data_IF_981753105407
#
_entry.id   IF_981753105407
#
_cell.length_a   1.000
_cell.length_b   1.000
_cell.length_c   1.000
_cell.angle_alpha   90.00
_cell.angle_beta   90.00
_cell.angle_gamma   90.00
#
_symmetry.space_group_name_H-M   'P 1'
#
loop_
_entity.id
_entity.type
_entity.pdbx_description
1 polymer ?
#
# COMPACT_ATOMS: atom_id res chain seq x y z
N UNK A 1 16.20 -41.78 -16.29
CA UNK A 1 15.22 -41.40 -16.64
C UNK A 1 14.17 -40.78 -15.73
N UNK A 2 13.22 -41.55 -14.58
CA UNK A 2 12.17 -41.38 -14.10
C UNK A 2 12.20 -40.78 -12.73
N UNK A 3 13.40 -41.07 -12.16
CA UNK A 3 14.15 -40.14 -11.03
C UNK A 3 14.35 -38.09 -11.10
N UNK A 4 14.30 -38.01 -12.36
CA UNK A 4 14.93 -36.75 -12.78
C UNK A 4 13.69 -35.83 -12.69
N UNK A 5 12.91 -36.49 -13.48
CA UNK A 5 11.28 -36.43 -13.60
C UNK A 5 10.66 -36.11 -12.06
N UNK A 6 10.74 -37.22 -11.60
CA UNK A 6 9.82 -36.88 -10.08
C UNK A 6 10.67 -35.73 -8.98
N UNK A 7 11.98 -35.82 -9.16
CA UNK A 7 12.66 -34.68 -8.64
C UNK A 7 12.28 -33.09 -8.98
N UNK A 8 12.04 -33.00 -10.95
CA UNK A 8 11.64 -31.45 -10.95
C UNK A 8 9.87 -31.41 -10.45
N UNK A 9 8.67 -32.36 -10.20
CA UNK A 9 7.83 -31.93 -10.26
C UNK A 9 7.89 -31.33 -8.47
N UNK A 10 8.93 -32.10 -7.78
CA UNK A 10 8.66 -31.95 -6.00
C UNK A 10 9.20 -30.45 -6.20
N UNK A 11 10.07 -30.21 -6.91
CA UNK A 11 10.89 -28.77 -6.72
C UNK A 11 10.34 -28.17 -7.23
N UNK A 12 9.08 -28.04 -8.46
CA UNK A 12 8.20 -26.90 -8.81
C UNK A 12 7.09 -26.70 -7.79
N UNK A 13 5.99 -27.95 -6.95
CA UNK A 13 5.26 -27.59 -6.16
C UNK A 13 5.85 -27.36 -4.74
N UNK A 14 7.30 -27.46 -4.38
CA UNK A 14 7.89 -26.57 -3.12
C UNK A 14 8.17 -25.24 -3.41
N UNK A 15 8.05 -25.06 -4.61
CA UNK A 15 8.53 -23.18 -5.23
C UNK A 15 6.62 -22.93 -5.41
N UNK A 16 6.17 -23.51 -5.55
CA UNK A 16 4.50 -22.96 -5.71
C UNK A 16 4.16 -23.10 -4.29
N UNK A 17 4.44 -23.68 -3.10
CA UNK A 17 3.48 -23.59 -1.99
C UNK A 17 4.50 -22.62 -2.03
N UNK A 18 5.73 -22.27 -1.16
CA UNK A 18 6.42 -20.94 -1.27
C UNK A 18 5.68 -19.94 -1.94
N UNK A 19 5.70 -19.81 -2.71
CA UNK A 19 5.18 -18.36 -3.56
C UNK A 19 3.70 -18.64 -3.07
N UNK A 20 3.03 -19.30 -2.65
CA UNK A 20 1.63 -19.28 -2.21
C UNK A 20 1.55 -18.77 -1.31
N UNK A 21 2.64 -19.42 -0.20
CA UNK A 21 2.61 -18.68 1.47
C UNK A 21 3.10 -17.42 1.72
N UNK A 22 3.71 -17.28 0.70
CA UNK A 22 4.59 -15.42 0.68
C UNK A 22 3.52 -14.80 0.16
N UNK A 23 2.71 -15.28 -0.79
CA UNK A 23 1.52 -14.26 -1.14
C UNK A 23 0.48 -14.30 -0.34
N UNK A 24 0.42 -15.47 1.02
CA UNK A 24 -0.70 -14.73 1.71
C UNK A 24 -0.63 -14.26 3.37
N UNK A 25 0.96 -13.76 3.43
CA UNK A 25 1.09 -13.59 4.54
C UNK A 25 0.78 -11.65 4.32
N UNK A 26 1.28 -11.28 2.97
CA UNK A 26 1.01 -9.79 2.70
C UNK A 26 0.00 -9.47 2.53
N UNK A 27 -0.53 -9.98 1.91
CA UNK A 27 -2.63 -9.85 1.88
C UNK A 27 -3.19 -10.07 3.01
N UNK A 28 -3.06 -11.06 3.99
CA UNK A 28 -3.69 -11.06 5.31
C UNK A 28 -3.38 -9.36 5.78
N UNK A 29 -2.02 -9.24 6.10
CA UNK A 29 -1.53 -8.06 7.22
C UNK A 29 -2.69 -6.74 6.32
N UNK A 30 -2.81 -6.37 4.90
CA UNK A 30 -3.38 -5.44 4.13
C UNK A 30 -4.67 -5.85 4.55
N UNK A 31 -5.61 -7.06 4.56
CA UNK A 31 -6.81 -7.37 4.85
C UNK A 31 -7.00 -6.71 6.56
N UNK A 32 -6.53 -7.26 7.34
CA UNK A 32 -6.57 -6.82 8.78
C UNK A 32 -5.99 -5.36 9.07
N UNK A 33 -5.46 -4.78 8.29
CA UNK A 33 -5.41 -3.25 8.08
C UNK A 33 -6.35 -2.38 7.98
N UNK A 34 -7.07 -2.77 6.67
CA UNK A 34 -8.18 -2.63 6.28
C UNK A 34 -9.63 -2.59 7.48
N UNK A 35 -9.76 -3.65 7.85
CA UNK A 35 -10.66 -4.18 8.91
C UNK A 35 -10.38 -3.33 10.15
N UNK A 36 -9.33 -2.86 10.69
CA UNK A 36 -8.76 -1.75 11.47
C UNK A 36 -9.03 -0.59 11.51
N UNK A 37 -9.58 0.20 9.69
CA UNK A 37 -10.30 1.38 9.70
C UNK A 37 -11.96 1.62 9.99
N UNK A 38 -11.61 2.92 10.02
CA UNK A 38 -13.39 3.22 10.75
C UNK A 38 -14.06 3.10 9.48
N UNK A 39 -15.61 3.14 9.29
CA UNK A 39 -16.58 2.65 8.39
C UNK A 39 -16.12 3.89 7.30
N UNK A 40 -15.92 5.08 7.80
CA UNK A 40 -15.67 6.78 7.09
C UNK A 40 -14.38 6.80 6.29
N UNK A 41 -13.52 6.07 7.08
CA UNK A 41 -12.12 5.63 6.18
C UNK A 41 -12.12 4.75 5.17
N UNK A 42 -13.09 4.04 5.34
CA UNK A 42 -13.07 2.69 4.43
C UNK A 42 -13.89 3.95 3.01
N UNK A 43 -14.61 4.13 3.57
CA UNK A 43 -15.62 4.80 2.45
C UNK A 43 -15.02 5.99 1.65
N UNK A 44 -13.98 6.69 2.46
CA UNK A 44 -12.78 7.22 1.50
C UNK A 44 -11.91 7.11 0.47
N UNK A 45 -11.38 5.86 0.61
CA UNK A 45 -10.72 4.79 0.07
C UNK A 45 -11.41 4.47 -0.77
N UNK A 46 -12.44 4.27 -0.26
CA UNK A 46 -13.59 3.18 -1.86
C UNK A 46 -14.16 4.38 -3.31
N UNK A 47 -14.23 5.71 -2.69
CA UNK A 47 -14.94 6.77 -3.21
C UNK A 47 -13.61 7.72 -3.72
N UNK A 48 -12.66 7.29 -3.81
CA UNK A 48 -11.04 8.09 -4.27
C UNK A 48 -10.85 7.99 -5.70
N UNK A 49 -11.47 8.64 -6.45
CA UNK A 49 -10.76 9.13 -8.03
C UNK A 49 -8.98 8.78 -7.90
N UNK A 50 -8.75 8.07 -8.99
CA UNK A 50 -7.21 8.45 -9.61
C UNK A 50 -7.47 9.09 -10.74
N UNK A 51 -6.28 10.42 -10.07
CA UNK A 51 -6.12 11.71 -10.82
C UNK A 51 -5.01 11.45 -11.87
N UNK A 52 -4.87 10.94 -12.99
CA UNK A 52 -3.37 10.90 -13.82
C UNK A 52 -2.51 11.82 -14.05
N UNK A 53 -1.68 12.34 -13.59
CA UNK A 53 -1.40 13.67 -13.86
C UNK A 53 -1.00 13.72 -15.66
N UNK A 54 -0.89 12.99 -16.00
CA UNK A 54 -0.30 12.79 -18.20
C UNK A 54 -1.03 11.66 -18.75
N UNK A 55 -1.36 11.81 -20.05
CA UNK A 55 -1.90 10.96 -20.74
C UNK A 55 -0.77 9.25 -20.70
N UNK A 56 0.47 9.67 -20.19
CA UNK A 56 1.47 8.67 -20.03
C UNK A 56 1.10 8.04 -19.26
N UNK A 57 -0.11 8.00 -18.16
CA UNK A 57 -0.65 7.41 -16.92
C UNK A 57 1.02 7.20 -15.81
N UNK A 58 2.15 7.55 -15.96
CA UNK A 58 3.23 7.74 -15.11
C UNK A 58 3.33 7.81 -13.58
N UNK A 59 2.12 8.98 -13.59
CA UNK A 59 2.20 9.10 -12.12
C UNK A 59 0.75 9.61 -12.12
N UNK A 60 0.25 9.58 -10.93
CA UNK A 60 -1.21 9.46 -10.53
C UNK A 60 -1.10 9.95 -9.07
N UNK A 61 -2.17 11.19 -8.45
CA UNK A 61 -2.70 11.41 -7.42
C UNK A 61 -4.07 11.00 -6.94
N UNK A 62 -4.17 10.33 -6.31
CA UNK A 62 -4.90 9.58 -5.03
C UNK A 62 -5.19 9.87 -3.15
N UNK A 63 -5.83 9.88 -2.52
CA UNK A 63 -6.23 10.16 -1.20
C UNK A 63 -5.79 8.40 -0.36
N UNK A 64 -5.19 8.48 0.15
CA UNK A 64 -4.64 7.22 1.05
C UNK A 64 -5.03 7.94 2.52
N UNK A 65 -4.88 6.95 3.63
CA UNK A 65 -5.06 6.94 5.08
C UNK A 65 -3.88 6.75 5.98
N UNK A 66 -3.85 7.72 6.48
CA UNK A 66 -2.04 7.53 7.21
C UNK A 66 -2.64 6.91 8.49
N UNK A 67 -2.19 5.30 8.49
CA UNK A 67 -2.00 4.43 9.48
C UNK A 67 -1.13 4.81 10.86
N UNK A 68 -0.40 5.51 10.17
CA UNK A 68 0.81 5.89 11.43
C UNK A 68 1.95 6.76 11.33
N UNK A 69 2.29 7.73 12.14
CA UNK A 69 3.19 8.50 12.24
C UNK A 69 4.62 8.13 13.04
N UNK A 70 5.66 8.04 12.67
CA UNK A 70 6.86 7.56 13.89
C UNK A 70 7.28 8.42 13.65
N UNK A 71 7.88 9.02 14.60
CA UNK A 71 9.05 10.63 14.25
C UNK A 71 10.29 9.55 14.69
N UNK A 72 11.04 9.93 13.73
CA UNK A 72 12.74 9.38 14.01
C UNK A 72 13.45 10.13 14.64
N UNK A 73 14.44 9.95 15.20
CA UNK A 73 15.93 10.67 15.77
C UNK A 73 16.24 11.62 15.02
N UNK A 74 15.87 11.67 13.70
CA UNK A 74 16.60 12.94 12.79
C UNK A 74 15.68 14.23 12.63
N UNK A 75 15.48 15.23 11.90
CA UNK A 75 14.35 15.62 11.49
C UNK A 75 13.29 15.41 10.54
N UNK A 76 12.93 13.66 10.85
CA UNK A 76 11.77 13.42 9.68
C UNK A 76 11.23 12.39 10.44
N UNK A 77 9.80 12.31 10.06
CA UNK A 77 9.19 10.96 10.27
C UNK A 77 9.08 10.02 9.40
N UNK A 78 8.83 9.18 9.42
CA UNK A 78 7.98 7.87 8.48
C UNK A 78 6.49 8.02 8.46
N UNK A 79 5.66 8.12 7.88
CA UNK A 79 4.66 7.70 7.65
C UNK A 79 3.93 6.96 6.80
N UNK A 80 3.12 6.05 7.34
CA UNK A 80 2.91 4.75 7.09
C UNK A 80 1.61 5.38 6.28
N UNK A 81 0.86 5.23 5.14
CA UNK A 81 -0.04 5.74 4.22
C UNK A 81 -0.72 4.45 3.71
N UNK A 82 -1.76 3.97 3.97
CA UNK A 82 -2.51 3.33 3.02
C UNK A 82 -3.80 3.70 2.21
N UNK A 83 -3.75 2.98 0.84
CA UNK A 83 -4.23 3.52 -0.50
C UNK A 83 -4.36 2.17 -1.53
N UNK A 84 -6.07 2.25 -2.08
CA UNK A 84 -6.45 1.53 -3.49
C UNK A 84 -5.97 1.75 -4.89
N UNK A 85 -5.72 1.07 -5.70
CA UNK A 85 -5.51 1.50 -6.95
C UNK A 85 -6.75 1.08 -7.68
N UNK A 86 -7.81 0.42 -6.99
CA UNK A 86 -9.15 0.18 -7.92
C UNK A 86 -10.30 -0.10 -6.72
N UNK A 87 -11.65 -0.04 -6.99
CA UNK A 87 -12.68 -0.18 -7.00
C UNK A 87 -12.63 -1.99 -6.19
N UNK A 88 -12.32 -1.92 -4.79
CA UNK A 88 -12.00 -3.34 -4.56
C UNK A 88 -13.46 -3.80 -4.54
N UNK A 89 -13.40 -5.20 -5.23
CA UNK A 89 -14.39 -6.18 -4.88
C UNK A 89 -13.92 -7.19 -3.42
N UNK A 90 -14.83 -7.53 -2.71
CA UNK A 90 -14.25 -8.51 -1.22
C UNK A 90 -13.26 -9.76 -1.96
N UNK A 91 -12.95 -10.34 -2.87
CA UNK A 91 -12.07 -10.83 -3.56
C UNK A 91 -10.99 -10.31 -3.83
N UNK A 92 -10.90 -8.87 -4.17
CA UNK A 92 -9.68 -8.03 -4.93
C UNK A 92 -9.28 -7.30 -4.04
N UNK A 93 -9.26 -7.08 -2.56
CA UNK A 93 -8.93 -7.00 -1.57
C UNK A 93 -7.75 -6.43 -1.00
N UNK A 94 -7.84 -7.71 -1.49
CA UNK A 94 -5.71 -8.42 -0.84
C UNK A 94 -4.94 -8.23 -1.93
N UNK A 95 -5.18 -7.92 -3.04
CA UNK A 95 -4.38 -7.40 -4.14
C UNK A 95 -3.92 -5.87 -4.56
N UNK A 96 -5.11 -5.48 -4.35
CA UNK A 96 -4.95 -4.06 -4.72
C UNK A 96 -4.48 -2.78 -3.39
N UNK A 97 -5.02 -3.33 -2.04
CA UNK A 97 -4.27 -2.45 -0.77
C UNK A 97 -2.58 -2.30 -1.49
N UNK A 98 -2.72 -1.07 -1.09
CA UNK A 98 -1.06 -0.64 -0.84
C UNK A 98 -0.79 -0.30 0.44
N UNK A 99 0.57 -0.35 1.38
CA UNK A 99 0.79 -0.01 2.11
C UNK A 99 1.90 0.67 1.95
N UNK A 100 2.64 2.10 2.14
CA UNK A 100 3.73 2.02 2.43
C UNK A 100 4.14 3.27 2.86
N UNK A 101 6.04 3.49 3.13
CA UNK A 101 6.22 3.92 4.57
C UNK A 101 6.93 5.30 3.61
N UNK A 102 6.05 6.77 3.94
CA UNK A 102 6.67 7.41 3.35
C UNK A 102 8.06 8.21 4.40
N UNK A 103 9.00 9.10 3.99
CA UNK A 103 10.04 9.55 4.75
C UNK A 103 9.34 11.01 4.64
N UNK A 104 8.63 11.70 5.63
CA UNK A 104 8.00 13.39 5.70
C UNK A 104 9.14 13.76 6.29
N UNK A 105 9.69 14.92 6.62
CA UNK A 105 10.40 16.01 7.56
C UNK A 105 8.99 16.33 8.48
N UNK A 106 9.63 16.16 9.58
CA UNK A 106 8.76 16.11 10.85
C UNK A 106 7.71 17.69 10.54
N UNK A 107 8.54 18.73 10.24
CA UNK A 107 7.94 20.53 10.07
C UNK A 107 6.84 20.22 8.90
N UNK A 108 6.86 19.57 7.68
CA UNK A 108 6.23 19.42 6.80
C UNK A 108 5.12 18.11 7.56
N UNK A 109 5.19 17.05 8.22
CA UNK A 109 4.01 16.78 8.55
C UNK A 109 2.99 17.59 9.97
N UNK A 110 3.33 17.97 10.28
CA UNK A 110 2.95 19.30 11.09
C UNK A 110 2.06 20.03 9.94
N UNK A 111 2.82 21.06 9.57
CA UNK A 111 2.87 22.20 8.40
C UNK A 111 1.19 21.58 7.47
N UNK A 112 1.29 20.25 7.23
CA UNK A 112 0.32 19.94 6.46
C UNK A 112 -1.01 19.03 7.46
N UNK A 113 -0.78 19.12 8.47
CA UNK A 113 -2.06 18.81 9.19
C UNK A 113 -1.69 16.84 9.62
N UNK A 114 -0.60 16.53 8.98
CA UNK A 114 -1.04 15.11 8.69
C UNK A 114 -0.51 14.36 9.74
N UNK A 115 -1.51 13.32 10.17
CA UNK A 115 -2.01 12.69 11.74
C UNK A 115 -2.69 11.29 11.33
N UNK A 116 -2.09 9.95 12.59
CA UNK A 116 -2.91 8.69 12.38
C UNK A 116 -4.15 9.12 12.28
N UNK A 117 -5.12 8.27 10.93
CA UNK A 117 -6.40 8.41 10.70
C UNK A 117 -7.03 9.54 9.81
N UNK A 118 -6.10 10.21 9.84
CA UNK A 118 -5.92 11.85 8.62
C UNK A 118 -5.88 10.87 7.20
N UNK A 119 -6.89 11.92 6.60
CA UNK A 119 -7.01 11.47 5.07
C UNK A 119 -5.48 12.57 4.15
N UNK A 120 -4.88 11.75 3.70
CA UNK A 120 -3.85 12.33 2.94
C UNK A 120 -4.08 12.25 1.17
N UNK A 121 -3.50 13.41 0.33
CA UNK A 121 -3.19 13.21 -1.35
C UNK A 121 -1.38 12.62 -1.30
N UNK A 122 -1.78 11.48 -2.15
CA UNK A 122 -0.47 10.94 -2.30
C UNK A 122 -0.23 10.93 -3.69
N UNK A 123 0.99 11.06 -4.03
CA UNK A 123 1.15 11.34 -5.69
C UNK A 123 2.38 9.91 -5.47
N UNK A 124 1.45 9.09 -6.68
CA UNK A 124 2.50 7.70 -6.81
C UNK A 124 2.89 7.80 -8.15
N UNK A 125 4.38 7.24 -8.15
CA UNK A 125 5.27 7.60 -9.50
C UNK A 125 6.32 5.95 -9.30
N UNK A 126 5.59 4.89 -10.14
CA UNK A 126 6.07 3.73 -10.35
C UNK A 126 7.88 4.16 -10.92
N UNK A 127 8.58 3.26 -9.98
CA UNK A 127 10.09 3.17 -9.93
C UNK A 127 10.84 4.52 -9.15
N UNK A 128 10.15 5.55 -8.59
CA UNK A 128 10.61 6.92 -7.74
C UNK A 128 9.54 6.39 -6.57
N UNK A 129 8.47 5.83 -6.48
CA UNK A 129 8.21 6.32 -5.16
C UNK A 129 6.85 6.73 -4.89
N UNK A 130 6.43 6.89 -3.83
CA UNK A 130 4.92 7.27 -3.01
C UNK A 130 5.12 8.75 -2.09
N UNK A 131 4.88 9.73 -2.83
CA UNK A 131 5.25 11.16 -1.75
C UNK A 131 3.48 11.70 -1.40
N UNK A 132 3.83 12.36 -0.59
CA UNK A 132 2.39 13.32 0.62
C UNK A 132 2.60 14.81 0.08
N UNK A 133 1.38 14.59 -1.05
CA UNK A 133 1.25 16.07 -1.46
C UNK A 133 0.55 17.14 -0.48
N UNK A 134 -0.53 16.79 0.34
CA UNK A 134 -1.46 17.64 1.04
C UNK A 134 -1.97 16.86 1.37
N UNK A 135 -3.00 17.37 3.25
CA UNK A 135 -3.47 16.37 4.01
C UNK A 135 -4.60 17.34 4.60
#
# INVERSE_FOLDING_TARGET
MGYVIALCIVVLAAFVCTAVVLGRDGGEREARAFTELEPEQQQVLYNTPIEYEDDSHQAWRQKGIVRNVTPRDDDTADVEVMWYNAKPDETTRKKETNIEHIAAKKKDVQAKGVHKGGVVTIRVQPGRGVTVVAA
#
